data_IF_657311512124
#
_entry.id   IF_657311512124
#
_cell.length_a   1.000
_cell.length_b   1.000
_cell.length_c   1.000
_cell.angle_alpha   90.00
_cell.angle_beta   90.00
_cell.angle_gamma   90.00
#
_symmetry.space_group_name_H-M   'P 1'
#
loop_
_entity.id
_entity.type
_entity.pdbx_description
1 polymer ?
#
# COMPACT_ATOMS: atom_id res chain seq x y z
N UNK A 1 22.30 29.89 -36.71
CA UNK A 1 22.10 29.09 -37.28
C UNK A 1 20.51 28.98 -36.56
N UNK A 2 19.56 28.94 -36.58
CA UNK A 2 18.13 29.17 -35.92
C UNK A 2 17.63 27.35 -35.57
N UNK A 3 17.95 26.86 -34.05
CA UNK A 3 17.51 25.51 -33.44
C UNK A 3 16.45 25.75 -34.07
N UNK A 4 15.62 24.69 -34.71
CA UNK A 4 14.57 24.27 -35.47
C UNK A 4 13.63 23.68 -33.73
N UNK A 5 12.78 24.48 -32.98
CA UNK A 5 11.86 24.19 -32.04
C UNK A 5 11.44 23.10 -32.12
N UNK A 6 11.59 21.85 -32.04
CA UNK A 6 10.70 20.28 -32.29
C UNK A 6 9.18 21.17 -31.84
N UNK A 7 8.08 20.84 -32.89
CA UNK A 7 6.91 21.17 -32.52
C UNK A 7 6.05 19.58 -31.77
N UNK A 8 5.57 19.98 -30.68
CA UNK A 8 5.49 19.06 -29.40
C UNK A 8 4.04 18.29 -30.25
N UNK A 9 4.86 16.85 -31.36
CA UNK A 9 3.89 16.11 -31.98
C UNK A 9 2.80 16.02 -30.21
N UNK A 10 1.50 16.01 -30.66
CA UNK A 10 0.39 15.63 -29.76
C UNK A 10 0.57 14.65 -29.31
N UNK A 11 0.82 13.96 -28.13
CA UNK A 11 0.74 12.28 -27.80
C UNK A 11 -0.79 11.69 -28.58
N UNK A 12 -0.85 10.65 -29.58
CA UNK A 12 -1.76 10.19 -29.70
C UNK A 12 -2.28 9.17 -28.91
N UNK A 13 -3.73 9.52 -28.60
CA UNK A 13 -4.19 8.15 -27.57
C UNK A 13 -4.90 7.20 -28.25
N UNK A 14 -4.84 5.78 -28.05
CA UNK A 14 -5.98 5.10 -28.67
C UNK A 14 -6.99 4.90 -26.95
N UNK A 15 -8.48 4.85 -27.94
CA UNK A 15 -9.86 4.76 -26.83
C UNK A 15 -9.44 3.29 -26.10
N UNK A 16 -9.53 2.75 -25.18
CA UNK A 16 -9.90 1.20 -24.60
C UNK A 16 -11.18 1.13 -24.11
N UNK A 17 -11.18 -0.67 -24.43
CA UNK A 17 -12.44 -0.51 -23.28
C UNK A 17 -12.73 -0.75 -21.97
N UNK A 18 -13.62 -0.11 -21.28
CA UNK A 18 -13.24 0.21 -19.97
C UNK A 18 -12.97 -1.14 -19.52
N UNK A 19 -11.90 -0.68 -18.61
CA UNK A 19 -11.28 -1.81 -17.35
C UNK A 19 -10.36 -1.50 -16.52
N UNK A 20 -10.02 -1.94 -15.42
CA UNK A 20 -9.15 -1.15 -14.38
C UNK A 20 -8.06 -0.99 -14.85
N UNK A 21 -7.33 0.77 -14.61
CA UNK A 21 -6.10 1.30 -15.26
C UNK A 21 -5.82 2.34 -13.66
N UNK A 22 -6.58 2.08 -12.92
CA UNK A 22 -5.84 3.27 -11.99
C UNK A 22 -4.50 2.30 -11.20
N UNK A 23 -3.42 2.81 -11.33
CA UNK A 23 -2.31 2.41 -11.06
C UNK A 23 -1.00 3.45 -11.16
N UNK A 24 -0.18 3.21 -10.30
CA UNK A 24 0.27 1.99 -9.44
C UNK A 24 -0.63 2.26 -8.37
N UNK A 25 -1.05 0.96 -7.66
CA UNK A 25 -1.58 1.00 -6.40
C UNK A 25 -0.86 0.64 -5.10
N UNK A 26 -1.19 0.36 -3.66
CA UNK A 26 -0.69 -0.40 -2.70
C UNK A 26 -0.82 -1.92 -3.15
N UNK A 27 -0.26 -2.33 -3.10
CA UNK A 27 0.06 -4.13 -3.00
C UNK A 27 0.13 -4.68 -0.98
N UNK A 28 -1.05 -4.74 -0.08
CA UNK A 28 -1.15 -5.10 1.04
C UNK A 28 -1.04 -6.11 1.28
N UNK A 29 -0.83 -6.99 2.63
CA UNK A 29 -1.13 -8.22 3.30
C UNK A 29 -2.43 -7.94 4.35
N UNK A 30 -3.27 -8.39 4.25
CA UNK A 30 -4.33 -8.19 4.89
C UNK A 30 -4.66 -9.30 5.69
N UNK A 31 -4.59 -9.23 7.13
CA UNK A 31 -4.51 -10.27 8.29
C UNK A 31 -5.93 -10.72 8.86
N UNK A 32 -6.58 -11.22 9.33
CA UNK A 32 -7.94 -11.22 9.88
C UNK A 32 -8.06 -12.71 10.61
N UNK A 33 -8.96 -12.96 11.60
CA UNK A 33 -9.03 -14.24 12.01
C UNK A 33 -10.29 -13.87 13.03
N UNK A 34 -11.15 -15.14 12.92
CA UNK A 34 -12.26 -15.41 13.93
C UNK A 34 -11.43 -15.93 15.20
N UNK A 35 -12.29 -15.61 16.36
CA UNK A 35 -11.60 -15.86 17.42
C UNK A 35 -11.59 -17.69 17.96
N UNK A 36 -10.64 -18.23 18.44
CA UNK A 36 -10.09 -18.84 18.60
C UNK A 36 -9.63 -19.94 17.27
N UNK A 37 -9.34 -19.25 16.21
CA UNK A 37 -9.45 -20.06 14.91
C UNK A 37 -7.72 -19.21 14.66
N UNK A 38 -7.10 -19.91 13.72
CA UNK A 38 -6.26 -20.08 12.99
C UNK A 38 -6.39 -18.51 12.24
N UNK A 39 -4.97 -17.66 12.15
CA UNK A 39 -5.34 -15.92 11.57
C UNK A 39 -5.40 -16.57 9.94
N UNK A 40 -5.70 -16.09 9.42
CA UNK A 40 -5.55 -15.74 7.58
C UNK A 40 -4.76 -14.34 7.34
N UNK A 41 -4.05 -14.94 6.28
CA UNK A 41 -3.55 -13.99 5.37
C UNK A 41 -4.05 -13.10 3.40
N UNK A 42 -4.79 -12.20 3.17
CA UNK A 42 -5.20 -12.19 1.69
C UNK A 42 -4.29 -10.85 1.38
N UNK A 43 -3.51 -10.79 0.52
CA UNK A 43 -3.18 -9.59 -0.52
C UNK A 43 -3.90 -9.09 -1.20
N UNK A 44 -4.15 -7.67 -0.67
CA UNK A 44 -5.10 -6.68 -1.68
C UNK A 44 -4.47 -5.44 -2.36
N UNK A 45 -4.82 -5.49 -3.55
CA UNK A 45 -4.08 -4.24 -4.30
C UNK A 45 -5.40 -2.85 -4.09
N UNK A 46 -6.66 -3.30 -4.22
CA UNK A 46 -7.57 -2.32 -4.01
C UNK A 46 -8.02 -2.21 -2.37
N UNK A 47 -7.10 -1.07 -1.97
CA UNK A 47 -6.77 -0.27 -0.88
C UNK A 47 -6.40 0.81 -1.10
N UNK A 48 -7.18 1.49 0.12
CA UNK A 48 -6.81 3.00 -0.08
C UNK A 48 -7.07 3.84 1.11
N UNK A 49 -6.57 5.29 1.53
CA UNK A 49 -6.97 5.74 2.63
C UNK A 49 -8.30 7.11 1.85
N UNK A 50 -9.37 6.98 2.42
CA UNK A 50 -11.08 7.35 1.83
C UNK A 50 -11.34 8.38 3.27
N UNK A 51 -10.82 9.06 4.21
CA UNK A 51 -11.32 9.97 4.92
C UNK A 51 -10.24 10.20 5.86
N UNK A 52 -9.51 11.46 6.27
CA UNK A 52 -8.34 11.69 6.98
C UNK A 52 -9.00 11.96 8.53
N UNK A 53 -9.97 12.59 8.80
CA UNK A 53 -10.63 12.86 9.86
C UNK A 53 -12.51 12.48 10.28
N UNK A 54 -12.55 11.58 10.47
CA UNK A 54 -12.08 10.43 11.27
C UNK A 54 -10.99 9.42 10.05
N UNK A 55 -10.37 9.17 10.20
CA UNK A 55 -9.20 8.39 9.95
C UNK A 55 -9.71 7.41 9.35
N UNK A 56 -10.26 6.82 7.89
CA UNK A 56 -10.67 6.19 7.08
C UNK A 56 -9.49 5.14 6.18
N UNK A 57 -9.89 4.28 5.86
CA UNK A 57 -9.37 3.09 5.07
C UNK A 57 -10.58 2.10 4.55
N UNK A 58 -10.57 1.73 2.69
CA UNK A 58 -10.72 0.95 2.14
C UNK A 58 -10.18 -0.22 1.80
N UNK A 59 -10.78 -1.52 1.95
CA UNK A 59 -10.13 -2.76 1.26
C UNK A 59 -11.55 -3.31 0.05
N UNK A 60 -10.95 -3.83 -0.90
CA UNK A 60 -12.05 -4.12 -1.58
C UNK A 60 -12.08 -5.56 -1.62
N UNK A 61 -12.46 -7.02 -1.46
CA UNK A 61 -12.26 -8.59 -1.08
C UNK A 61 -13.25 -8.76 -1.94
N UNK A 62 -12.44 -10.15 -2.58
CA UNK A 62 -13.94 -10.90 -3.83
C UNK A 62 -14.85 -11.58 -3.01
N UNK A 63 -16.12 -11.73 -2.69
CA UNK A 63 -17.04 -12.52 -2.03
C UNK A 63 -16.29 -13.74 -2.14
N UNK A 64 -15.55 -14.63 -2.87
CA UNK A 64 -15.31 -16.24 -3.02
C UNK A 64 -14.26 -16.15 -2.31
N UNK A 65 -12.84 -15.39 -1.61
CA UNK A 65 -11.83 -15.34 -1.04
C UNK A 65 -12.27 -15.56 0.23
N UNK A 66 -11.55 -16.57 1.08
CA UNK A 66 -11.75 -16.89 2.66
C UNK A 66 -11.82 -15.93 3.36
N UNK A 67 -10.71 -14.70 3.43
CA UNK A 67 -10.95 -13.89 4.31
C UNK A 67 -12.13 -12.64 4.28
N UNK A 68 -13.25 -12.93 2.88
CA UNK A 68 -13.86 -12.21 2.81
C UNK A 68 -15.31 -12.17 3.63
N UNK A 69 -15.12 -13.55 4.09
CA UNK A 69 -16.29 -13.79 5.48
C UNK A 69 -15.66 -13.70 6.88
N UNK A 70 -14.60 -14.34 6.99
CA UNK A 70 -13.85 -13.83 8.43
C UNK A 70 -14.14 -12.29 8.90
N UNK A 71 -13.62 -11.34 7.61
CA UNK A 71 -13.76 -10.03 8.06
C UNK A 71 -15.20 -9.74 8.50
N UNK A 72 -16.61 -10.15 7.18
CA UNK A 72 -17.50 -9.51 7.24
C UNK A 72 -18.36 -10.21 8.35
N UNK A 73 -17.74 -11.09 8.70
CA UNK A 73 -18.63 -11.91 10.33
C UNK A 73 -17.72 -10.81 11.52
N UNK A 74 -16.67 -10.54 11.73
CA UNK A 74 -15.54 -9.84 13.03
C UNK A 74 -15.44 -8.48 12.75
N UNK A 75 -15.94 -8.34 11.62
CA UNK A 75 -15.76 -6.33 11.36
C UNK A 75 -14.53 -6.21 11.47
N UNK A 76 -13.40 -7.04 11.32
CA UNK A 76 -11.91 -6.49 11.38
C UNK A 76 -11.03 -7.08 11.12
N UNK A 77 -10.17 -6.17 10.76
CA UNK A 77 -8.68 -6.45 10.00
C UNK A 77 -7.49 -5.45 10.73
N UNK A 78 -6.06 -5.87 9.87
CA UNK A 78 -5.23 -5.31 10.10
C UNK A 78 -4.70 -5.63 8.61
N UNK A 79 -4.30 -3.84 8.12
CA UNK A 79 -3.61 -3.84 6.85
C UNK A 79 -2.00 -3.60 7.52
N UNK A 80 -1.52 -4.75 6.91
CA UNK A 80 0.15 -4.75 6.96
C UNK A 80 0.79 -4.08 5.68
N UNK A 81 1.36 -3.11 5.55
CA UNK A 81 2.19 -2.61 4.37
C UNK A 81 3.72 -4.00 3.94
N UNK A 82 3.65 -3.52 3.05
CA UNK A 82 4.40 -4.47 1.85
C UNK A 82 6.03 -3.84 1.62
N UNK A 83 7.03 -4.98 1.74
CA UNK A 83 8.08 -4.29 1.40
C UNK A 83 8.74 -5.28 0.41
N UNK A 84 9.98 -5.05 -0.61
CA UNK A 84 10.43 -5.74 -1.17
C UNK A 84 10.71 -7.02 -0.81
N UNK A 85 11.49 -7.07 0.92
CA UNK A 85 11.64 -8.15 1.00
C UNK A 85 10.53 -9.11 1.65
N UNK A 86 9.03 -8.43 1.63
CA UNK A 86 8.15 -9.09 1.71
C UNK A 86 7.29 -9.57 0.51
N UNK A 87 7.35 -9.67 -0.81
CA UNK A 87 7.00 -9.60 -1.92
C UNK A 87 6.79 -10.94 -2.27
N UNK A 88 7.27 -11.75 -2.15
CA UNK A 88 7.17 -13.17 -2.47
C UNK A 88 6.31 -14.02 -1.11
N UNK A 89 6.16 -13.02 0.00
CA UNK A 89 4.93 -13.62 0.79
C UNK A 89 3.26 -12.84 0.41
N UNK A 90 3.80 -11.51 -0.45
CA UNK A 90 2.52 -10.91 -0.94
C UNK A 90 1.95 -11.44 -2.10
N UNK A 91 2.58 -12.01 -2.92
CA UNK A 91 2.19 -12.72 -3.93
C UNK A 91 1.68 -14.03 -3.75
N UNK A 92 2.25 -14.65 -3.05
CA UNK A 92 1.86 -16.04 -2.26
C UNK A 92 0.31 -15.96 -1.56
N UNK A 93 0.14 -14.98 -0.71
CA UNK A 93 -1.28 -14.49 0.00
C UNK A 93 -1.93 -14.15 -0.79
N UNK A 94 -1.64 -13.77 -2.17
CA UNK A 94 -2.79 -12.82 -3.12
C UNK A 94 -3.32 -14.56 -3.42
N UNK A 95 -2.62 -15.48 -3.95
CA UNK A 95 -2.78 -16.42 -5.36
C UNK A 95 -3.32 -18.22 -3.85
N UNK A 96 -2.77 -17.79 -3.41
CA UNK A 96 -3.18 -19.28 -2.39
C UNK A 96 -4.71 -18.98 -1.94
N UNK A 97 -5.47 -19.85 -1.23
CA UNK A 97 -6.56 -19.57 -0.64
C UNK A 97 -6.19 -20.32 1.13
N UNK A 98 -6.35 -20.05 2.12
CA UNK A 98 -6.41 -20.17 3.25
C UNK A 98 -7.25 -21.00 3.35
N UNK A 99 -8.22 -21.81 3.13
CA UNK A 99 -8.88 -22.80 3.22
C UNK A 99 -8.33 -23.79 2.90
N UNK A 100 -7.04 -23.86 2.08
CA UNK A 100 -6.28 -24.89 1.59
C UNK A 100 -4.68 -24.98 2.41
N UNK A 101 -3.99 -24.01 2.49
CA UNK A 101 -3.01 -23.49 3.40
C UNK A 101 -2.64 -23.15 4.62
N UNK A 102 -1.95 -22.80 5.41
CA UNK A 102 -1.86 -22.15 6.41
C UNK A 102 -0.45 -20.98 6.20
N UNK A 103 -0.88 -19.86 5.70
CA UNK A 103 -0.13 -18.85 5.01
C UNK A 103 1.45 -18.20 5.84
N UNK A 104 0.72 -17.91 7.33
CA UNK A 104 1.93 -18.14 8.18
C UNK A 104 2.60 -18.87 8.16
N UNK A 105 2.78 -20.20 8.23
CA UNK A 105 3.66 -21.14 8.47
C UNK A 105 4.14 -20.97 7.24
N UNK A 106 3.63 -21.24 6.25
CA UNK A 106 4.11 -21.46 4.52
C UNK A 106 5.07 -20.12 4.30
N UNK A 107 4.93 -19.05 4.92
CA UNK A 107 5.49 -17.72 4.25
C UNK A 107 6.30 -17.53 5.59
N UNK A 108 6.61 -18.20 6.50
CA UNK A 108 7.60 -17.97 7.47
C UNK A 108 7.18 -16.59 8.58
N UNK A 109 5.72 -16.49 8.03
CA UNK A 109 5.27 -14.68 8.57
C UNK A 109 4.56 -15.17 10.40
N UNK A 110 5.29 -14.34 10.92
CA UNK A 110 4.87 -14.47 13.08
C UNK A 110 3.57 -13.58 13.02
N UNK A 111 2.40 -13.95 13.31
CA UNK A 111 1.33 -13.60 14.21
C UNK A 111 1.49 -12.77 15.57
N UNK A 112 1.65 -12.25 15.41
CA UNK A 112 1.17 -11.05 16.96
C UNK A 112 -0.05 -10.43 16.97
N UNK A 113 -0.57 -9.92 18.27
CA UNK A 113 -1.33 -9.68 18.90
C UNK A 113 -1.62 -8.16 18.52
N UNK A 114 -2.87 -7.52 17.89
CA UNK A 114 -2.86 -6.46 17.88
C UNK A 114 -3.80 -5.46 19.20
N UNK A 115 -3.13 -4.17 19.31
CA UNK A 115 -3.23 -3.84 20.39
C UNK A 115 -4.71 -3.06 20.74
N UNK A 116 -5.56 -2.71 19.65
CA UNK A 116 -7.19 -2.31 19.86
C UNK A 116 -8.05 -2.97 19.35
N UNK A 117 -7.85 -4.60 18.58
CA UNK A 117 -8.72 -5.27 18.07
C UNK A 117 -8.33 -6.78 17.92
N UNK A 118 -9.43 -7.79 17.79
CA UNK A 118 -8.64 -9.18 17.55
C UNK A 118 -8.06 -9.61 16.87
N UNK A 119 -8.63 -8.73 15.67
CA UNK A 119 -7.31 -9.80 14.21
C UNK A 119 -5.97 -8.99 14.16
N UNK A 120 -5.07 -10.41 14.39
CA UNK A 120 -3.26 -10.09 14.20
C UNK A 120 -2.78 -9.65 13.39
N UNK A 121 -1.76 -8.89 13.85
CA UNK A 121 -0.83 -8.44 12.83
C UNK A 121 0.52 -8.89 12.01
N UNK A 122 0.98 -8.66 11.40
CA UNK A 122 2.17 -9.63 10.94
C UNK A 122 3.32 -9.11 11.46
N UNK A 123 4.57 -9.36 12.49
CA UNK A 123 5.23 -8.49 13.39
C UNK A 123 6.42 -8.76 11.82
N UNK A 124 6.59 -9.30 10.66
CA UNK A 124 7.85 -9.10 9.63
C UNK A 124 7.15 -7.60 9.14
N UNK A 125 5.96 -6.85 8.77
CA UNK A 125 5.63 -5.66 7.98
C UNK A 125 6.26 -4.53 9.38
N UNK A 126 6.40 -3.45 8.61
CA UNK A 126 7.02 -2.95 9.12
C UNK A 126 6.00 -1.49 9.58
N UNK A 127 4.67 -1.44 9.26
CA UNK A 127 3.39 -0.75 9.63
C UNK A 127 2.29 -1.62 9.83
N UNK A 128 1.40 -1.78 10.17
CA UNK A 128 0.54 -2.35 11.06
C UNK A 128 -0.75 -1.37 11.05
N UNK A 129 -2.25 -1.79 10.40
CA UNK A 129 -2.96 -0.56 10.45
C UNK A 129 -3.81 -1.50 11.03
N UNK A 130 -4.97 -0.92 12.06
CA UNK A 130 -5.61 -1.93 12.91
C UNK A 130 -6.86 -1.14 12.41
N UNK A 131 -7.89 -2.12 11.54
CA UNK A 131 -9.03 -1.38 11.26
C UNK A 131 -10.06 -2.14 11.65
N UNK A 132 -11.43 -1.20 12.32
CA UNK A 132 -12.48 -1.95 12.54
C UNK A 132 -13.49 -0.84 11.43
N UNK A 133 -14.40 -2.34 10.95
CA UNK A 133 -15.30 -1.76 9.40
C UNK A 133 -16.64 -1.15 9.97
N UNK A 134 -16.77 -0.27 9.50
CA UNK A 134 -17.94 0.86 9.29
C UNK A 134 -18.73 0.29 8.59
N UNK A 135 -18.96 0.30 7.40
CA UNK A 135 -19.75 0.09 6.35
C UNK A 135 -19.48 -1.19 5.25
N UNK A 136 -19.96 -1.49 4.85
CA UNK A 136 -20.09 -2.71 3.85
C UNK A 136 -20.42 -2.25 2.17
N UNK A 137 -20.15 -2.10 1.42
CA UNK A 137 -20.56 -1.73 -0.10
C UNK A 137 -20.48 -2.72 -0.94
N UNK A 138 -21.79 -2.95 -1.33
CA UNK A 138 -21.31 -4.70 -2.47
C UNK A 138 -21.65 -4.00 -3.64
N UNK A 139 -20.13 -4.17 -4.31
CA UNK A 139 -20.14 -3.66 -5.69
C UNK A 139 -19.83 -5.31 -6.90
N UNK A 140 -20.63 -5.60 -7.04
CA UNK A 140 -20.79 -6.61 -7.67
C UNK A 140 -19.77 -8.25 -7.75
N UNK A 141 -18.61 -8.30 -8.33
CA UNK A 141 -17.66 -9.13 -7.88
C UNK A 141 -16.95 -9.14 -6.32
N UNK A 142 -16.52 -7.93 -5.85
CA UNK A 142 -16.03 -7.02 -4.87
C UNK A 142 -16.96 -7.04 -3.78
N UNK A 143 -17.26 -7.01 -2.40
CA UNK A 143 -17.34 -6.42 -1.53
C UNK A 143 -16.46 -4.80 -1.17
N UNK A 144 -16.41 -3.75 -0.77
CA UNK A 144 -15.94 -2.71 -0.44
C UNK A 144 -15.93 -2.77 1.28
N UNK A 145 -14.91 -2.64 1.92
CA UNK A 145 -15.19 -2.79 3.21
C UNK A 145 -14.26 -1.35 3.68
N UNK A 146 -15.61 -0.34 4.09
CA UNK A 146 -14.89 0.75 4.65
C UNK A 146 -14.65 0.56 6.12
N UNK A 147 -13.44 0.78 6.90
CA UNK A 147 -13.19 1.06 8.03
C UNK A 147 -12.22 1.79 8.54
N UNK A 148 -13.03 2.33 10.41
CA UNK A 148 -12.04 3.43 10.53
C UNK A 148 -10.67 2.61 11.37
N UNK A 149 -9.98 3.74 11.58
CA UNK A 149 -8.23 3.11 11.79
C UNK A 149 -8.63 3.18 13.44
N UNK A 150 -8.41 2.11 13.70
CA UNK A 150 -8.19 1.99 15.87
C UNK A 150 -7.32 2.88 16.11
N UNK A 151 -5.39 1.87 15.29
CA UNK A 151 -4.29 2.25 15.69
C UNK A 151 -3.45 1.64 14.67
N UNK A 152 -2.54 2.24 14.45
CA UNK A 152 -1.36 2.39 13.58
C UNK A 152 0.18 1.49 14.42
N UNK A 153 1.11 0.91 14.25
CA UNK A 153 1.85 0.11 14.71
C UNK A 153 2.93 0.65 14.09
N UNK A 154 4.04 0.90 14.25
CA UNK A 154 5.25 1.18 12.78
C UNK A 154 6.74 0.64 13.97
N UNK A 155 7.05 0.12 13.21
CA UNK A 155 8.50 -0.38 13.54
C UNK A 155 9.22 0.69 13.98
N UNK A 156 9.86 0.26 15.07
CA UNK A 156 10.83 1.29 15.67
C UNK A 156 11.77 2.37 14.95
N UNK A 157 12.68 1.25 13.93
CA UNK A 157 13.93 1.02 13.35
C UNK A 157 13.74 2.17 11.94
N UNK A 158 12.32 2.50 12.17
CA UNK A 158 11.59 3.59 10.82
C UNK A 158 11.69 4.91 12.08
N UNK A 159 11.63 5.19 13.12
CA UNK A 159 11.88 6.65 13.63
C UNK A 159 13.16 7.20 13.93
N UNK A 160 13.07 8.20 14.25
CA UNK A 160 14.85 9.05 14.39
C UNK A 160 14.70 9.31 15.56
N UNK A 161 15.89 9.72 16.34
CA UNK A 161 15.92 10.01 17.80
C UNK A 161 15.05 10.88 18.04
N UNK A 162 14.02 11.74 17.31
CA UNK A 162 12.83 12.64 17.42
C UNK A 162 11.74 11.87 17.69
N UNK A 163 11.48 10.62 16.89
CA UNK A 163 10.42 9.83 17.07
C UNK A 163 9.91 10.41 15.33
N UNK A 164 10.57 10.98 14.37
CA UNK A 164 9.75 11.19 13.45
C UNK A 164 10.26 10.01 12.40
N UNK A 165 8.65 9.85 11.64
CA UNK A 165 8.70 8.57 10.62
C UNK A 165 9.64 8.69 9.58
N UNK A 166 10.48 7.58 8.84
CA UNK A 166 10.90 7.70 7.69
C UNK A 166 10.22 6.82 7.10
N UNK A 167 9.09 6.56 6.63
CA UNK A 167 8.68 5.29 5.91
C UNK A 167 9.20 5.01 4.74
N UNK A 168 10.28 6.25 3.85
CA UNK A 168 10.66 6.19 2.81
C UNK A 168 12.17 4.78 2.71
N UNK A 169 12.25 4.36 4.37
CA UNK A 169 13.46 3.59 4.39
C UNK A 169 12.71 2.19 4.80
N UNK A 170 11.55 1.99 4.76
CA UNK A 170 10.71 1.14 4.56
C UNK A 170 10.95 -0.50 3.67
N UNK A 171 11.53 0.28 2.39
CA UNK A 171 11.12 -0.57 1.17
C UNK A 171 10.39 -0.92 0.57
N UNK A 172 8.82 -0.02 0.18
CA UNK A 172 8.19 -0.40 0.25
C UNK A 172 7.39 -0.75 -1.39
N UNK A 173 6.40 -1.73 -1.63
CA UNK A 173 6.19 -1.73 -2.85
C UNK A 173 4.99 -1.63 -3.78
N UNK A 174 4.71 -1.35 -4.93
CA UNK A 174 3.80 -0.82 -5.18
C UNK A 174 3.20 -2.07 -6.49
N UNK A 175 1.90 -2.23 -6.51
CA UNK A 175 1.32 -3.50 -7.23
C UNK A 175 0.94 -1.63 -9.04
N UNK A 176 1.01 -2.84 -9.95
CA UNK A 176 0.66 -2.42 -11.31
C UNK A 176 1.19 -3.05 -12.47
N UNK A 177 -0.31 -3.18 -12.69
CA UNK A 177 -0.69 -4.43 -14.00
C UNK A 177 -0.61 -5.44 -13.78
N UNK A 178 -0.66 -6.20 -12.85
CA UNK A 178 0.04 -7.65 -12.78
C UNK A 178 1.65 -7.46 -12.22
N UNK A 179 1.96 -6.96 -11.95
CA UNK A 179 3.55 -6.94 -11.63
C UNK A 179 3.66 -6.15 -10.22
N UNK A 180 4.94 -6.03 -9.32
CA UNK A 180 5.07 -5.74 -8.56
C UNK A 180 6.53 -4.50 -8.63
N UNK A 181 6.14 -3.86 -7.93
CA UNK A 181 7.80 -2.27 -8.41
C UNK A 181 8.04 -2.17 -6.74
N UNK A 182 9.13 -1.91 -6.74
CA UNK A 182 9.89 -0.89 -5.45
C UNK A 182 9.69 0.40 -5.85
N UNK A 183 9.33 1.35 -4.93
CA UNK A 183 9.22 2.35 -5.19
C UNK A 183 10.52 2.96 -5.62
N UNK A 184 10.31 4.34 -6.46
CA UNK A 184 11.42 4.73 -7.01
C UNK A 184 12.00 6.17 -6.39
N UNK A 185 13.07 6.99 -7.33
CA UNK A 185 13.64 7.98 -6.64
C UNK A 185 12.64 9.09 -6.03
N UNK A 186 13.26 9.71 -4.88
CA UNK A 186 12.63 10.96 -4.14
C UNK A 186 12.41 12.00 -5.68
N UNK A 187 11.17 12.64 -5.83
CA UNK A 187 11.08 13.59 -6.31
C UNK A 187 10.73 14.70 -5.83
N UNK A 188 10.21 14.89 -4.70
CA UNK A 188 10.13 16.24 -4.24
C UNK A 188 8.63 16.02 -3.00
N UNK A 189 9.01 16.77 -2.09
CA UNK A 189 7.85 17.89 -0.82
C UNK A 189 6.81 17.94 -1.52
N UNK A 190 5.47 17.24 -0.77
CA UNK A 190 4.27 17.98 -1.04
C UNK A 190 4.38 19.22 -0.88
N UNK A 191 3.74 20.16 -1.54
CA UNK A 191 4.06 21.83 -2.33
C UNK A 191 4.92 21.84 -2.82
N UNK A 192 6.16 21.18 -3.36
CA UNK A 192 7.64 22.16 -4.02
C UNK A 192 6.86 22.51 -4.86
N UNK A 193 6.28 22.40 -5.89
CA UNK A 193 6.02 23.00 -7.30
C UNK A 193 5.69 24.75 -6.88
N UNK A 194 5.00 24.76 -5.68
CA UNK A 194 4.78 26.39 -4.88
C UNK A 194 5.73 26.92 -4.33
N UNK A 195 6.81 26.15 -3.96
CA UNK A 195 7.71 27.04 -3.52
C UNK A 195 8.33 27.73 -3.63
N UNK A 196 8.64 29.12 -3.09
CA UNK A 196 9.37 30.11 -3.76
C UNK A 196 11.16 29.44 -3.83
N UNK A 197 11.41 29.85 -5.01
CA UNK A 197 13.21 29.14 -4.77
C UNK A 197 13.98 29.97 -3.91
N UNK A 198 14.57 29.14 -3.62
CA UNK A 198 15.50 29.62 -1.78
C UNK A 198 16.64 30.29 -2.62
N UNK A 199 17.35 31.14 -1.98
CA UNK A 199 18.44 32.25 -2.63
C UNK A 199 19.83 30.97 -2.56
N UNK A 200 19.94 30.03 -1.89
CA UNK A 200 20.76 28.89 -2.17
C UNK A 200 20.83 27.72 -3.75
N UNK A 201 19.32 27.97 -3.98
CA UNK A 201 19.43 26.53 -4.77
C UNK A 201 19.77 27.45 -6.24
N UNK A 202 20.04 28.79 -6.24
CA UNK A 202 20.31 29.37 -7.42
C UNK A 202 22.19 29.09 -7.43
N UNK A 203 22.66 28.74 -6.74
CA UNK A 203 24.37 28.68 -6.47
C UNK A 203 24.60 27.21 -7.26
N UNK A 204 23.88 26.03 -7.63
CA UNK A 204 24.07 24.94 -8.18
C UNK A 204 23.58 24.63 -9.89
N UNK A 205 23.20 25.89 -10.25
CA UNK A 205 23.36 25.44 -12.10
C UNK A 205 24.67 26.13 -12.38
N UNK A 206 25.56 24.88 -12.28
CA UNK A 206 26.65 25.74 -12.77
C UNK A 206 26.47 24.84 -14.30
N UNK A 207 26.99 25.72 -15.26
CA UNK A 207 27.24 25.32 -16.44
C UNK A 207 27.63 23.79 -16.55
N UNK A 208 27.33 22.83 -17.49
CA UNK A 208 28.06 21.89 -18.31
C UNK A 208 29.66 22.09 -18.96
N UNK A 209 30.16 21.56 -18.08
CA UNK A 209 31.65 21.85 -18.29
C UNK A 209 32.01 21.57 -19.74
N UNK A 210 32.35 21.97 -20.95
CA UNK A 210 32.75 21.79 -22.19
C UNK A 210 34.14 21.27 -22.05
N UNK A 211 34.00 19.88 -22.11
CA UNK A 211 35.30 18.97 -22.42
C UNK A 211 35.56 19.30 -24.17
N UNK A 212 36.93 19.90 -23.73
CA UNK A 212 37.93 20.28 -25.33
C UNK A 212 38.11 18.51 -26.30
#
# INVERSE_FOLDING_TARGET
>A
MSEKIKKNEKAKKQTWRAGNMLYPVPAVMVSCARKGEKPNIITVAWAGTVCSDPAMVSISVRKERYSHDIIKETGEFVINLTTRKLARATDYCGVKSGRDVDKFADMHLTSVPSVKIEAPAIAESPVNIECKVKQVLELGSHDMFIAEVMAVNVDESLLDEKGTLHLSDADLIAYSHGRYYGLGDFIGKFGYSVQKPSKLSLIHISEPTRLA
#
